data_IF_639237309380
#
_entry.id   IF_639237309380
#
_cell.length_a   1.000
_cell.length_b   1.000
_cell.length_c   1.000
_cell.angle_alpha   90.00
_cell.angle_beta   90.00
_cell.angle_gamma   90.00
#
_symmetry.space_group_name_H-M   'P 1'
#
loop_
_entity.id
_entity.type
_entity.pdbx_description
1 polymer ?
#
# COMPACT_ATOMS: atom_id res chain seq x y z
N UNK A 1 36.74 -46.34 27.27
CA UNK A 1 36.34 -45.10 27.43
C UNK A 1 35.39 -44.13 26.59
N UNK A 2 34.16 -44.04 26.65
CA UNK A 2 33.60 -43.39 25.22
C UNK A 2 33.37 -42.19 25.50
N UNK A 3 33.38 -41.48 24.74
CA UNK A 3 32.54 -39.85 24.82
C UNK A 3 31.66 -39.72 23.91
N UNK A 4 30.47 -39.92 24.71
CA UNK A 4 29.33 -39.76 23.91
C UNK A 4 29.31 -38.05 23.48
N UNK A 5 29.66 -37.59 22.46
CA UNK A 5 28.86 -36.08 22.47
C UNK A 5 27.66 -35.59 22.13
N UNK A 6 26.83 -34.98 22.82
CA UNK A 6 25.61 -34.54 22.29
C UNK A 6 26.03 -33.17 21.62
N UNK A 7 25.61 -34.00 20.28
CA UNK A 7 25.36 -32.42 19.21
C UNK A 7 23.59 -31.74 19.97
N UNK A 8 23.77 -30.67 20.35
CA UNK A 8 22.44 -29.75 20.45
C UNK A 8 22.07 -29.45 18.64
N UNK A 9 20.92 -30.32 18.88
CA UNK A 9 20.45 -30.10 17.47
C UNK A 9 19.77 -28.78 17.07
N UNK A 10 20.07 -27.98 16.46
CA UNK A 10 20.00 -26.69 16.38
C UNK A 10 18.22 -26.54 16.05
N UNK A 11 17.15 -25.80 17.14
CA UNK A 11 16.40 -25.95 17.19
C UNK A 11 15.95 -24.95 15.82
N UNK A 12 15.64 -25.42 14.77
CA UNK A 12 14.90 -24.61 13.83
C UNK A 12 13.63 -23.39 14.09
N UNK A 13 14.30 -22.73 13.80
CA UNK A 13 13.56 -21.06 14.36
C UNK A 13 12.46 -21.56 13.89
N UNK A 14 11.06 -21.36 14.71
CA UNK A 14 10.05 -21.33 14.05
C UNK A 14 9.57 -20.47 13.22
N UNK A 15 9.08 -20.13 12.28
CA UNK A 15 8.42 -19.04 11.59
C UNK A 15 7.82 -18.02 12.16
N UNK A 16 7.52 -17.17 12.31
CA UNK A 16 6.53 -16.36 13.33
C UNK A 16 5.23 -16.49 12.79
N UNK A 17 4.07 -16.87 13.43
CA UNK A 17 2.79 -16.37 12.55
C UNK A 17 2.02 -15.32 12.56
N UNK A 18 2.52 -14.03 12.75
CA UNK A 18 1.65 -12.88 12.54
C UNK A 18 2.81 -12.22 11.46
N UNK A 19 2.43 -11.64 10.56
CA UNK A 19 2.94 -10.66 9.28
C UNK A 19 4.18 -9.45 10.09
N UNK A 20 3.44 -9.42 11.00
CA UNK A 20 4.77 -8.24 11.71
C UNK A 20 5.93 -8.75 11.99
N UNK A 21 5.79 -10.17 12.75
CA UNK A 21 6.89 -11.54 13.49
C UNK A 21 7.44 -11.28 11.92
N UNK A 22 6.97 -11.99 10.79
CA UNK A 22 7.93 -12.59 9.30
C UNK A 22 8.26 -10.94 8.39
N UNK A 23 8.30 -10.05 8.98
CA UNK A 23 8.73 -8.67 8.18
C UNK A 23 10.00 -8.53 9.41
N UNK A 24 9.92 -8.73 10.77
CA UNK A 24 11.21 -8.42 11.01
C UNK A 24 12.43 -9.53 11.43
N UNK A 25 11.65 -10.72 11.24
CA UNK A 25 12.74 -12.35 10.57
C UNK A 25 13.63 -11.75 9.26
N UNK A 26 12.93 -11.20 8.24
CA UNK A 26 13.49 -10.73 6.80
C UNK A 26 14.42 -9.53 6.91
N UNK A 27 13.62 -9.04 7.29
CA UNK A 27 15.11 -7.60 7.65
C UNK A 27 16.47 -8.48 8.37
N UNK A 28 16.17 -9.51 9.61
CA UNK A 28 17.02 -9.72 10.11
C UNK A 28 17.94 -11.28 8.82
N UNK A 29 17.60 -11.90 7.89
CA UNK A 29 17.53 -12.64 7.13
C UNK A 29 18.16 -11.68 6.07
N UNK A 30 17.78 -11.06 5.29
CA UNK A 30 18.08 -9.97 4.12
C UNK A 30 19.09 -9.12 4.39
N UNK A 31 19.19 -8.88 5.89
CA UNK A 31 20.42 -7.53 6.23
C UNK A 31 21.90 -8.79 5.85
N UNK A 32 21.84 -10.15 6.36
CA UNK A 32 23.02 -10.93 6.24
C UNK A 32 23.16 -11.49 4.37
N UNK A 33 22.16 -11.06 3.65
CA UNK A 33 22.50 -11.23 2.16
C UNK A 33 22.56 -9.81 1.15
N UNK A 34 23.12 -8.73 1.74
CA UNK A 34 23.14 -7.70 0.89
C UNK A 34 24.18 -7.35 0.13
N UNK A 35 24.92 -7.70 0.84
CA UNK A 35 26.74 -7.52 0.49
C UNK A 35 26.71 -8.56 -0.55
N UNK A 36 26.36 -9.66 -1.12
CA UNK A 36 26.35 -10.69 -1.73
C UNK A 36 25.15 -10.34 -3.29
N UNK A 37 24.29 -9.78 -2.56
CA UNK A 37 23.46 -9.51 -4.29
C UNK A 37 24.19 -8.11 -4.76
N UNK A 38 24.75 -7.18 -3.97
CA UNK A 38 25.92 -6.35 -4.66
C UNK A 38 26.42 -6.60 -5.61
N UNK A 39 27.51 -7.91 -5.25
CA UNK A 39 28.16 -8.47 -5.68
C UNK A 39 28.30 -8.96 -6.92
N UNK A 40 26.69 -9.91 -6.79
CA UNK A 40 26.16 -10.48 -8.09
C UNK A 40 25.45 -9.27 -9.29
N UNK A 41 25.05 -8.15 -8.70
CA UNK A 41 24.42 -6.71 -9.21
C UNK A 41 26.21 -6.33 -9.58
N UNK A 42 26.99 -6.14 -9.31
CA UNK A 42 28.37 -5.63 -9.98
C UNK A 42 28.69 -6.43 -10.94
N UNK A 43 28.26 -7.97 -10.95
CA UNK A 43 28.96 -9.20 -11.73
C UNK A 43 27.84 -8.78 -13.26
N UNK A 44 27.12 -8.49 -13.08
CA UNK A 44 26.07 -8.40 -13.87
C UNK A 44 25.15 -9.61 -14.08
N UNK A 45 25.62 -10.38 -13.24
CA UNK A 45 24.59 -11.80 -12.82
C UNK A 45 23.30 -11.30 -11.80
N UNK A 46 22.22 -10.57 -13.01
CA UNK A 46 21.14 -10.18 -12.19
C UNK A 46 20.20 -11.40 -11.81
N UNK A 47 20.26 -12.61 -12.59
CA UNK A 47 19.03 -13.62 -12.36
C UNK A 47 19.82 -13.74 -10.38
N UNK A 48 20.98 -14.36 -10.39
CA UNK A 48 21.29 -14.39 -9.12
C UNK A 48 20.88 -13.50 -7.88
N UNK A 49 21.18 -12.00 -8.25
CA UNK A 49 20.59 -11.13 -7.26
C UNK A 49 19.26 -10.95 -7.23
N UNK A 50 18.00 -11.34 -8.59
CA UNK A 50 16.72 -11.34 -7.80
C UNK A 50 16.24 -12.46 -7.42
N UNK A 51 17.07 -13.60 -7.42
CA UNK A 51 16.60 -14.66 -6.90
C UNK A 51 16.73 -14.70 -5.22
N UNK A 52 18.02 -14.29 -4.82
CA UNK A 52 18.50 -13.65 -3.52
C UNK A 52 17.44 -13.29 -2.64
N UNK A 53 17.12 -12.05 -3.33
CA UNK A 53 16.35 -11.17 -3.31
C UNK A 53 14.92 -11.76 -3.32
N UNK A 54 14.26 -12.15 -3.98
CA UNK A 54 13.05 -13.18 -3.83
C UNK A 54 12.91 -14.18 -2.46
N UNK A 55 13.84 -14.83 -2.69
CA UNK A 55 14.06 -16.13 -1.74
C UNK A 55 13.73 -15.50 0.04
N UNK A 56 14.70 -14.34 0.12
CA UNK A 56 14.08 -13.68 1.54
C UNK A 56 13.04 -12.47 1.67
N UNK A 57 12.31 -12.51 0.48
CA UNK A 57 10.74 -11.38 0.76
C UNK A 57 9.73 -12.38 0.63
N UNK A 58 10.03 -13.55 0.13
CA UNK A 58 8.95 -14.86 0.54
C UNK A 58 8.94 -15.32 1.76
N UNK A 59 9.61 -14.50 2.54
CA UNK A 59 9.38 -15.13 4.61
C UNK A 59 8.51 -14.09 4.67
N UNK A 60 8.26 -13.02 4.36
CA UNK A 60 6.78 -12.07 3.95
C UNK A 60 5.82 -12.15 3.50
N UNK A 61 6.19 -12.00 2.30
CA UNK A 61 5.29 -12.14 0.71
C UNK A 61 5.18 -13.52 0.36
N UNK A 62 3.79 -13.93 -0.20
CA UNK A 62 3.65 -14.79 -0.95
C UNK A 62 4.09 -14.76 -2.47
N UNK A 63 4.15 -13.81 -2.69
CA UNK A 63 4.57 -13.53 -4.40
C UNK A 63 4.62 -11.97 -4.36
N UNK A 64 6.24 -12.00 -4.29
CA UNK A 64 6.82 -10.47 -4.18
C UNK A 64 6.78 -9.92 -5.41
N UNK A 65 6.32 -8.78 -5.80
CA UNK A 65 6.87 -8.15 -6.80
C UNK A 65 7.77 -6.65 -6.63
N UNK A 66 9.04 -7.11 -7.02
CA UNK A 66 10.18 -5.56 -6.70
C UNK A 66 10.89 -5.68 -8.14
N UNK A 67 11.97 -4.83 -7.79
CA UNK A 67 12.68 -4.71 -8.51
C UNK A 67 14.42 -4.42 -7.33
N UNK A 68 15.27 -4.96 -8.33
CA UNK A 68 16.40 -4.68 -7.35
C UNK A 68 17.44 -3.69 -8.52
N UNK A 69 18.55 -3.28 -7.63
CA UNK A 69 19.57 -2.31 -8.40
C UNK A 69 20.84 -1.95 -7.69
N UNK A 70 21.51 -1.00 -8.13
CA UNK A 70 23.10 -0.08 -7.30
C UNK A 70 22.14 1.04 -7.78
N UNK A 71 22.00 1.76 -6.75
CA UNK A 71 22.48 3.27 -6.36
C UNK A 71 23.25 3.65 -5.98
N UNK A 72 24.56 4.25 -6.84
CA UNK A 72 26.14 4.44 -6.45
C UNK A 72 26.45 2.88 -5.78
N UNK A 73 26.92 3.15 -4.25
CA UNK A 73 27.28 1.97 -3.53
C UNK A 73 26.57 1.24 -3.13
N UNK A 74 25.16 1.50 -3.18
CA UNK A 74 24.17 0.76 -1.68
C UNK A 74 23.24 0.02 -3.06
N UNK A 75 22.99 -0.54 -2.32
CA UNK A 75 21.72 -1.60 -2.85
C UNK A 75 20.56 -0.47 -2.72
N UNK A 76 19.46 -0.80 -3.78
CA UNK A 76 18.31 -0.37 -4.09
C UNK A 76 17.49 -1.48 -4.37
N UNK A 77 16.41 -1.49 -3.54
CA UNK A 77 15.43 -2.55 -3.42
C UNK A 77 13.73 -1.57 -3.58
N UNK A 78 13.27 -1.96 -4.53
CA UNK A 78 12.12 -1.45 -4.88
C UNK A 78 10.87 -2.68 -4.74
N UNK A 79 10.14 -1.94 -3.80
CA UNK A 79 8.79 -2.67 -3.33
C UNK A 79 7.71 -2.75 -4.25
N UNK A 80 7.25 -3.59 -5.08
CA UNK A 80 6.12 -2.60 -5.99
C UNK A 80 4.87 -2.93 -6.01
N UNK A 81 3.99 -2.62 -5.84
CA UNK A 81 2.52 -2.31 -5.44
C UNK A 81 1.48 -2.91 -6.92
N UNK A 82 2.06 -3.02 -7.82
CA UNK A 82 1.84 -3.57 -9.29
C UNK A 82 0.05 -2.82 -9.67
N UNK A 83 0.19 -1.76 -9.23
CA UNK A 83 -1.02 -0.55 -9.47
C UNK A 83 -2.36 -1.09 -7.95
N UNK A 84 -2.23 -1.53 -7.21
CA UNK A 84 -3.50 -2.33 -6.34
C UNK A 84 -2.87 -0.83 -4.82
N UNK A 85 -3.79 -0.17 -4.76
CA UNK A 85 -3.78 0.83 -3.44
C UNK A 85 -3.79 0.21 -2.32
N UNK A 86 -4.17 -1.25 -1.78
CA UNK A 86 -4.38 -1.46 -0.42
C UNK A 86 -2.51 -2.81 -0.31
N UNK A 87 -2.06 -2.79 -1.61
CA UNK A 87 -0.49 -3.14 -1.20
C UNK A 87 -0.09 -2.08 -0.61
N UNK A 88 0.13 -1.04 -1.20
CA UNK A 88 1.00 0.13 -0.67
C UNK A 88 0.90 0.10 0.95
N UNK A 89 0.46 -0.15 1.67
CA UNK A 89 -0.04 -0.32 3.09
C UNK A 89 1.05 -1.03 4.10
N UNK A 90 0.52 -2.21 3.56
CA UNK A 90 1.89 -3.53 3.79
C UNK A 90 3.16 -3.21 3.18
N UNK A 91 3.24 -2.72 2.07
CA UNK A 91 4.64 -2.77 1.36
C UNK A 91 5.52 -1.63 2.20
N UNK A 92 4.45 -0.15 2.13
CA UNK A 92 5.14 0.26 3.57
C UNK A 92 5.33 0.24 5.17
N UNK A 93 4.40 -0.82 5.43
CA UNK A 93 4.82 -1.61 6.41
C UNK A 93 6.64 -2.42 6.58
N UNK A 94 6.65 -2.99 5.64
CA UNK A 94 7.95 -3.85 5.29
C UNK A 94 9.10 -2.77 5.16
N UNK A 95 8.60 -1.88 4.50
CA UNK A 95 10.02 -0.77 4.79
C UNK A 95 10.07 -0.05 5.81
N UNK A 96 8.89 0.13 6.83
CA UNK A 96 9.27 1.26 7.56
C UNK A 96 9.90 0.11 8.61
N UNK A 97 9.41 -0.82 8.63
CA UNK A 97 10.64 -2.13 9.74
C UNK A 97 11.63 -1.97 9.45
N UNK A 98 12.37 -1.56 8.30
CA UNK A 98 13.77 -1.97 7.78
C UNK A 98 14.71 -0.88 8.79
N UNK A 99 15.44 -1.75 9.34
CA UNK A 99 16.47 -1.49 10.43
C UNK A 99 17.96 -0.21 10.13
N UNK A 100 17.34 0.67 10.76
CA UNK A 100 18.56 2.17 10.72
C UNK A 100 20.03 1.85 10.03
N UNK A 101 20.70 0.94 10.93
CA UNK A 101 21.78 0.74 10.30
C UNK A 101 22.34 0.31 9.21
N UNK A 102 20.81 -0.44 8.32
CA UNK A 102 21.05 -0.76 6.97
C UNK A 102 20.82 0.56 6.05
N UNK A 103 20.99 1.72 6.30
CA UNK A 103 20.71 2.58 5.72
C UNK A 103 21.77 3.54 4.99
N UNK A 104 22.81 2.90 5.25
CA UNK A 104 24.53 3.01 5.54
C UNK A 104 24.38 1.62 3.82
N UNK A 105 23.96 0.86 3.74
CA UNK A 105 24.36 -0.31 2.45
C UNK A 105 23.02 -0.25 1.76
N UNK A 106 21.79 0.17 2.12
CA UNK A 106 20.94 -0.03 1.01
C UNK A 106 19.78 1.08 1.10
N UNK A 107 18.97 1.26 0.46
CA UNK A 107 17.43 1.95 0.62
C UNK A 107 16.29 0.86 0.16
N UNK A 108 15.28 1.03 0.58
CA UNK A 108 14.20 0.11 0.49
C UNK A 108 13.46 1.23 0.11
N UNK A 109 12.49 1.46 -1.57
CA UNK A 109 11.64 2.69 -1.60
C UNK A 109 10.35 1.54 -2.17
N UNK A 110 9.11 2.33 -2.32
CA UNK A 110 7.98 1.94 -2.72
C UNK A 110 7.83 2.25 -4.15
N UNK A 111 6.68 1.38 -4.96
CA UNK A 111 6.61 1.35 -6.35
C UNK A 111 8.19 1.80 -7.11
N UNK A 112 7.28 1.71 -8.70
CA UNK A 112 8.56 2.01 -9.88
C UNK A 112 8.48 3.33 -9.80
N UNK A 113 10.40 3.52 -9.24
CA UNK A 113 10.63 5.56 -9.58
C UNK A 113 10.29 5.86 -11.35
N UNK A 114 9.80 6.81 -11.12
CA UNK A 114 9.73 7.93 -12.23
C UNK A 114 10.91 7.62 -13.27
N UNK A 115 10.86 6.93 -14.34
CA UNK A 115 11.87 7.37 -15.43
C UNK A 115 12.97 8.82 -14.98
N UNK A 116 14.13 8.87 -15.16
CA UNK A 116 15.38 9.97 -16.10
C UNK A 116 14.72 10.81 -17.02
N UNK A 117 14.51 12.15 -17.02
CA UNK A 117 14.25 13.28 -17.86
C UNK A 117 14.56 12.82 -19.20
N UNK A 118 13.86 12.59 -20.29
CA UNK A 118 14.61 12.21 -21.61
C UNK A 118 14.65 10.48 -21.61
N UNK A 119 14.08 10.05 -21.12
CA UNK A 119 13.64 8.20 -21.09
C UNK A 119 12.36 8.10 -20.88
N UNK A 120 11.38 8.92 -21.82
CA UNK A 120 10.40 8.66 -21.94
C UNK A 120 9.30 7.80 -22.95
N UNK A 121 9.69 6.66 -23.05
CA UNK A 121 9.12 6.05 -23.94
C UNK A 121 9.08 4.21 -23.94
N UNK A 122 8.11 4.01 -24.29
CA UNK A 122 7.14 2.43 -24.40
C UNK A 122 7.04 1.83 -25.22
N UNK A 123 7.17 1.09 -25.85
CA UNK A 123 6.89 -0.38 -26.81
C UNK A 123 5.91 -1.31 -26.56
N UNK A 124 4.73 -1.66 -26.79
CA UNK A 124 3.78 -2.67 -26.20
C UNK A 124 3.09 -2.61 -27.36
N UNK A 125 2.42 -3.66 -27.44
CA UNK A 125 1.13 -4.25 -28.46
C UNK A 125 1.65 -3.58 -30.29
N UNK A 126 2.37 -3.38 -30.42
CA UNK A 126 3.15 -3.31 -31.67
C UNK A 126 3.03 -1.83 -32.01
N UNK A 127 3.06 -0.89 -30.61
CA UNK A 127 2.92 0.35 -30.65
C UNK A 127 3.88 1.22 -29.49
N UNK A 128 4.66 2.59 -30.67
CA UNK A 128 5.52 3.04 -29.42
C UNK A 128 4.73 4.14 -29.23
N UNK A 129 5.03 4.35 -27.80
CA UNK A 129 4.55 5.81 -27.32
C UNK A 129 5.40 6.23 -26.61
N UNK A 130 5.55 7.62 -26.96
CA UNK A 130 7.00 9.10 -26.31
C UNK A 130 6.01 9.65 -25.33
N UNK A 131 6.68 9.96 -24.28
CA UNK A 131 6.08 10.77 -23.12
C UNK A 131 6.36 12.37 -23.70
N UNK A 132 7.30 13.00 -24.45
CA UNK A 132 7.61 13.58 -25.10
C UNK A 132 6.51 14.17 -26.10
N UNK A 133 5.81 12.95 -26.99
CA UNK A 133 4.87 13.53 -27.64
C UNK A 133 3.37 13.35 -26.88
N UNK A 134 2.98 12.82 -25.56
CA UNK A 134 1.98 12.40 -24.78
C UNK A 134 1.76 13.92 -24.56
N UNK A 135 0.51 13.92 -24.34
CA UNK A 135 -0.23 15.65 -23.84
C UNK A 135 -1.38 15.39 -22.96
N UNK A 136 -1.01 15.65 -21.79
CA UNK A 136 -2.02 15.60 -20.70
C UNK A 136 -2.69 16.83 -20.48
N UNK A 137 -4.17 16.68 -20.20
CA UNK A 137 -5.19 17.58 -19.43
C UNK A 137 -5.55 17.11 -18.61
N UNK A 138 -5.20 17.81 -17.07
CA UNK A 138 -5.71 17.18 -16.17
C UNK A 138 -6.65 18.80 -15.05
N UNK A 139 -7.36 17.80 -14.75
CA UNK A 139 -7.90 18.41 -13.81
C UNK A 139 -7.90 18.27 -12.17
N UNK A 140 -7.35 18.72 -11.66
CA UNK A 140 -6.28 18.98 -9.85
C UNK A 140 -8.06 19.04 -8.97
N UNK A 141 -8.33 18.18 -8.52
CA UNK A 141 -9.35 18.81 -7.27
C UNK A 141 -8.37 18.27 -5.91
N UNK A 142 -9.32 18.15 -4.70
CA UNK A 142 -8.45 18.60 -3.55
C UNK A 142 -7.35 17.51 -3.03
N UNK A 143 -7.98 16.14 -3.50
CA UNK A 143 -7.44 14.75 -3.15
C UNK A 143 -6.80 14.05 -3.86
N UNK A 144 -6.97 14.13 -5.50
CA UNK A 144 -6.47 13.23 -6.56
C UNK A 144 -6.36 14.30 -7.64
N UNK A 145 -6.15 13.76 -9.12
CA UNK A 145 -5.98 14.32 -10.30
C UNK A 145 -6.95 13.52 -11.00
N UNK A 146 -7.56 14.10 -12.33
CA UNK A 146 -8.66 13.57 -13.60
C UNK A 146 -7.58 13.80 -14.56
N UNK A 147 -7.29 12.83 -15.18
CA UNK A 147 -5.86 13.06 -16.13
C UNK A 147 -6.98 12.58 -17.61
N UNK A 148 -6.59 13.31 -18.77
CA UNK A 148 -7.12 12.54 -20.35
C UNK A 148 -5.78 12.94 -21.00
N UNK A 149 -5.51 11.76 -21.45
CA UNK A 149 -4.17 11.41 -22.30
C UNK A 149 -4.79 11.37 -23.58
N UNK A 150 -3.98 12.43 -24.50
CA UNK A 150 -3.97 11.95 -25.57
C UNK A 150 -2.02 11.58 -26.25
N UNK A 151 -2.04 10.84 -27.09
CA UNK A 151 -0.81 10.29 -28.13
C UNK A 151 -1.26 9.91 -29.43
N UNK A 152 -0.86 10.06 -30.56
CA UNK A 152 -1.29 9.95 -31.79
C UNK A 152 -1.31 7.91 -31.85
N UNK A 153 -0.74 7.95 -31.36
CA UNK A 153 -0.49 6.47 -31.31
C UNK A 153 -1.47 5.59 -30.39
N UNK A 154 -1.61 6.47 -29.20
CA UNK A 154 -2.68 5.55 -27.81
C UNK A 154 -3.96 6.22 -29.11
N UNK A 155 -4.40 6.75 -29.41
CA UNK A 155 -5.31 7.24 -30.30
C UNK A 155 -5.96 6.12 -31.16
N UNK A 156 -4.63 5.85 -32.21
CA UNK A 156 -5.00 5.05 -32.96
C UNK A 156 -4.81 3.30 -31.94
N UNK A 157 -4.16 2.98 -31.40
CA UNK A 157 -4.60 1.88 -30.32
C UNK A 157 -6.22 1.66 -29.92
N UNK A 158 -6.64 3.31 -29.43
CA UNK A 158 -8.15 3.33 -29.11
C UNK A 158 -9.07 2.82 -29.72
N UNK A 159 -9.10 3.17 -30.83
CA UNK A 159 -9.69 2.63 -31.95
C UNK A 159 -9.98 1.31 -32.23
N UNK A 160 -8.42 0.52 -32.09
CA UNK A 160 -8.49 -0.87 -32.34
C UNK A 160 -8.88 -2.13 -31.03
N UNK A 161 -8.13 -1.44 -29.54
CA UNK A 161 -8.36 -2.13 -28.48
C UNK A 161 -8.27 -1.16 -27.42
N UNK A 162 -9.64 -0.80 -26.79
CA UNK A 162 -9.60 0.28 -25.73
C UNK A 162 -8.68 -0.40 -24.82
N UNK A 163 -9.26 -1.72 -24.04
CA UNK A 163 -8.07 -2.16 -22.66
C UNK A 163 -6.25 -2.15 -22.79
N UNK A 164 -5.97 -1.91 -24.32
CA UNK A 164 -5.19 -2.15 -24.64
C UNK A 164 -4.28 -0.49 -24.21
N UNK A 165 -4.92 0.33 -25.02
CA UNK A 165 -4.74 1.62 -25.17
C UNK A 165 -4.98 1.83 -23.42
N UNK A 166 -5.74 1.86 -22.56
CA UNK A 166 -5.28 1.90 -21.24
C UNK A 166 -4.36 1.75 -20.14
N UNK A 167 -4.12 -0.03 -20.68
CA UNK A 167 -2.72 -0.35 -20.07
C UNK A 167 -2.10 0.25 -20.51
N UNK A 168 -1.61 0.50 -21.39
CA UNK A 168 -0.69 1.05 -22.25
C UNK A 168 -0.03 2.57 -21.48
N UNK A 169 -1.65 3.42 -21.34
CA UNK A 169 -1.52 5.04 -20.73
C UNK A 169 -1.08 4.56 -19.02
N UNK A 170 -1.48 3.36 -18.40
CA UNK A 170 -1.58 3.24 -17.25
C UNK A 170 0.36 2.84 -17.09
N UNK A 171 0.66 2.21 -17.80
CA UNK A 171 2.30 2.01 -17.65
C UNK A 171 3.10 3.51 -17.93
N UNK A 172 2.87 3.89 -18.92
CA UNK A 172 3.31 5.21 -19.24
C UNK A 172 3.14 5.72 -17.99
N UNK A 173 2.12 6.42 -17.68
CA UNK A 173 1.97 7.31 -16.41
C UNK A 173 3.08 6.68 -15.14
N UNK A 174 3.01 5.14 -15.16
CA UNK A 174 3.94 4.61 -13.92
C UNK A 174 5.26 5.23 -14.15
N UNK A 175 5.20 5.15 -15.48
CA UNK A 175 7.12 5.13 -15.65
C UNK A 175 7.63 6.52 -15.47
N UNK A 176 6.93 7.64 -15.92
CA UNK A 176 6.93 9.62 -16.05
C UNK A 176 6.58 9.87 -14.69
N UNK A 177 5.73 9.32 -13.96
CA UNK A 177 4.68 10.66 -12.88
C UNK A 177 5.27 9.00 -11.60
N UNK A 178 5.94 7.87 -11.22
CA UNK A 178 6.01 7.25 -10.39
C UNK A 178 4.97 6.07 -10.53
N UNK A 179 5.24 5.05 -10.21
CA UNK A 179 3.84 4.01 -9.70
C UNK A 179 3.22 4.32 -8.16
N UNK A 180 4.10 4.71 -6.85
CA UNK A 180 3.53 5.01 -5.80
C UNK A 180 2.53 6.67 -6.14
N UNK A 181 3.22 7.43 -6.86
CA UNK A 181 2.68 8.79 -6.20
C UNK A 181 0.75 8.73 -7.73
N UNK A 182 1.26 7.91 -8.75
CA UNK A 182 -0.59 7.58 -9.64
C UNK A 182 -1.48 6.60 -8.47
N UNK A 183 -0.54 5.87 -7.98
CA UNK A 183 -1.75 4.90 -6.87
C UNK A 183 -2.48 5.94 -6.32
N UNK A 184 -1.66 7.21 -5.45
CA UNK A 184 -1.90 7.59 -4.50
C UNK A 184 -3.12 9.17 -5.43
N UNK A 185 -2.95 9.57 -6.35
CA UNK A 185 -3.16 10.92 -7.00
C UNK A 185 -4.31 10.79 -8.32
N UNK A 186 -4.13 9.34 -9.14
CA UNK A 186 -5.06 9.61 -9.67
C UNK A 186 -6.67 9.74 -9.47
N UNK A 187 -7.27 10.49 -9.85
CA UNK A 187 -9.21 10.38 -9.84
C UNK A 187 -9.15 9.10 -11.06
N UNK A 188 -9.75 10.10 -12.17
CA UNK A 188 -10.27 9.46 -13.65
C UNK A 188 -9.10 9.15 -14.56
N UNK A 189 -8.88 8.15 -15.32
CA UNK A 189 -8.15 8.35 -16.42
C UNK A 189 -8.93 8.27 -17.92
N UNK A 190 -8.82 9.06 -18.78
CA UNK A 190 -9.52 9.17 -20.18
C UNK A 190 -8.40 9.08 -21.14
N UNK A 191 -8.08 8.20 -22.08
CA UNK A 191 -7.78 8.22 -23.45
C UNK A 191 -8.24 8.91 -24.43
N UNK A 192 -7.85 9.77 -25.16
CA UNK A 192 -8.29 10.66 -26.12
C UNK A 192 -8.20 10.02 -27.18
N UNK A 193 -9.40 10.06 -28.32
CA UNK A 193 -8.68 10.19 -29.55
C UNK A 193 -8.35 11.05 -30.79
N UNK A 194 -8.78 12.56 -29.81
CA UNK A 194 -7.91 13.88 -30.58
C UNK A 194 -7.48 14.60 -29.61
N UNK A 195 -6.80 14.99 -29.58
CA UNK A 195 -6.21 16.65 -28.87
C UNK A 195 -6.89 17.04 -28.68
N UNK A 196 -6.75 18.25 -27.35
CA UNK A 196 -7.05 19.38 -26.66
C UNK A 196 -6.47 20.31 -27.12
N UNK A 197 -7.39 22.04 -26.64
CA UNK A 197 -6.07 22.84 -26.06
C UNK A 197 -5.73 22.80 -24.84
N UNK A 198 -4.64 23.41 -24.33
CA UNK A 198 -4.01 23.90 -22.95
C UNK A 198 -3.46 22.69 -22.88
N UNK A 199 -3.51 21.64 -23.46
CA UNK A 199 -2.52 20.12 -22.81
C UNK A 199 -0.63 20.70 -22.38
N UNK A 200 -0.60 19.70 -21.26
CA UNK A 200 1.35 19.70 -21.04
C UNK A 200 1.75 18.36 -21.17
N UNK A 201 2.71 18.41 -21.62
CA UNK A 201 4.02 17.30 -22.39
C UNK A 201 3.81 16.74 -20.66
N UNK A 202 3.58 15.33 -21.13
CA UNK A 202 3.56 14.15 -19.70
C UNK A 202 5.30 14.21 -19.44
N UNK A 203 6.16 14.58 -19.90
CA UNK A 203 7.57 14.80 -19.28
C UNK A 203 7.36 15.74 -18.42
N UNK A 204 6.64 16.64 -18.48
CA UNK A 204 6.80 17.66 -17.50
C UNK A 204 5.70 17.41 -16.25
N UNK A 205 4.65 16.45 -16.79
CA UNK A 205 3.46 16.69 -15.75
C UNK A 205 3.94 16.14 -14.14
N UNK A 206 4.46 15.18 -14.34
CA UNK A 206 5.35 14.57 -13.11
C UNK A 206 5.71 16.17 -11.89
N UNK A 207 6.65 17.23 -12.19
CA UNK A 207 6.48 18.04 -11.50
C UNK A 207 5.35 18.82 -11.16
N UNK A 208 4.17 18.98 -11.82
CA UNK A 208 3.22 19.76 -11.23
C UNK A 208 2.66 18.60 -10.43
N UNK A 209 2.68 17.13 -10.62
CA UNK A 209 2.20 16.42 -9.35
C UNK A 209 2.96 16.75 -8.08
N UNK A 210 4.29 16.73 -8.29
CA UNK A 210 4.91 17.43 -7.06
C UNK A 210 4.75 18.34 -5.93
N UNK A 211 4.23 19.40 -6.98
CA UNK A 211 3.83 21.14 -6.65
C UNK A 211 2.38 20.69 -5.94
N UNK A 212 1.69 19.94 -6.64
CA UNK A 212 0.05 19.49 -5.95
C UNK A 212 0.40 19.03 -4.76
N UNK A 213 0.29 17.66 -4.29
CA UNK A 213 0.75 16.58 -3.58
C UNK A 213 1.66 16.63 -2.67
N UNK A 214 3.11 17.19 -3.60
CA UNK A 214 3.85 17.10 -2.20
C UNK A 214 4.70 15.75 -2.84
N UNK A 215 6.27 15.88 -2.23
CA UNK A 215 6.71 14.65 -2.71
C UNK A 215 6.67 13.24 -1.88
N UNK A 216 5.99 13.24 -1.02
CA UNK A 216 5.37 12.49 0.20
C UNK A 216 4.16 11.10 -1.17
N UNK A 217 3.61 11.66 -1.89
CA UNK A 217 3.12 11.03 -2.70
C UNK A 217 3.74 10.08 -3.57
N UNK A 218 4.70 10.17 -3.74
CA UNK A 218 5.84 9.15 -4.69
C UNK A 218 6.54 8.04 -3.48
N UNK A 219 6.09 8.70 -2.33
CA UNK A 219 6.99 7.40 -1.37
C UNK A 219 6.39 6.58 -0.24
N UNK A 220 4.91 6.96 -0.12
CA UNK A 220 4.09 6.55 0.95
C UNK A 220 3.02 6.58 0.71
N UNK A 221 1.85 5.65 1.01
CA UNK A 221 0.52 5.94 1.12
C UNK A 221 0.34 6.99 1.73
N UNK A 222 -0.49 7.78 0.94
CA UNK A 222 -1.24 9.21 0.92
C UNK A 222 -2.58 8.58 1.57
N UNK A 223 -2.60 9.53 2.85
CA UNK A 223 -3.87 9.37 3.70
C UNK A 223 -5.20 9.54 3.89
N UNK A 224 -5.70 10.20 2.32
CA UNK A 224 -7.12 10.76 1.63
C UNK A 224 -7.97 10.62 2.03
N UNK A 225 -8.69 10.85 3.19
CA UNK A 225 -9.34 10.18 3.87
C UNK A 225 -10.88 11.29 3.35
N UNK A 226 -12.14 10.16 2.72
CA UNK A 226 -12.77 10.21 1.87
C UNK A 226 -14.40 10.06 3.13
N UNK A 227 -15.14 11.00 3.18
CA UNK A 227 -16.53 10.86 3.75
C UNK A 227 -17.68 10.10 2.81
N UNK A 228 -17.91 9.01 3.70
CA UNK A 228 -19.44 8.61 2.93
C UNK A 228 -20.31 8.57 3.88
N UNK A 229 -21.79 8.40 3.60
CA UNK A 229 -23.22 8.49 4.37
C UNK A 229 -23.64 7.11 4.18
N UNK A 230 -24.50 6.75 5.06
CA UNK A 230 -25.57 5.63 5.27
C UNK A 230 -26.76 6.15 5.77
N UNK A 231 -27.60 5.16 5.37
CA UNK A 231 -28.75 4.99 5.82
C UNK A 231 -28.93 3.63 7.09
N UNK A 232 -29.05 3.18 8.15
CA UNK A 232 -28.96 2.29 9.22
C UNK A 232 -29.71 1.35 8.50
N UNK A 233 -29.51 0.19 8.58
CA UNK A 233 -30.01 -0.60 7.98
C UNK A 233 -30.84 -1.35 9.16
N UNK A 234 -30.15 -1.62 10.52
CA UNK A 234 -30.55 -2.54 11.35
C UNK A 234 -29.69 -1.14 12.97
N UNK A 235 -29.80 -2.75 13.99
CA UNK A 235 -28.93 -2.31 15.18
C UNK A 235 -27.80 -3.12 15.41
N UNK A 236 -27.52 -4.48 14.43
CA UNK A 236 -26.44 -4.57 14.38
C UNK A 236 -25.03 -4.32 14.11
N UNK A 237 -23.83 -4.95 14.21
CA UNK A 237 -22.71 -4.03 14.27
C UNK A 237 -22.30 -3.89 12.64
N UNK A 238 -22.50 -2.47 12.13
CA UNK A 238 -22.18 -2.16 11.10
C UNK A 238 -23.59 -1.90 10.24
N UNK A 239 -24.46 -2.05 10.99
CA UNK A 239 -25.44 -1.92 9.82
C UNK A 239 -26.30 -0.50 10.23
N UNK A 240 -25.72 -0.17 11.62
CA UNK A 240 -26.14 1.16 12.18
C UNK A 240 -25.64 2.44 11.69
N UNK A 241 -24.50 2.06 11.09
CA UNK A 241 -23.50 3.17 10.81
C UNK A 241 -24.91 4.30 9.96
N UNK A 242 -24.30 5.79 10.54
CA UNK A 242 -24.74 7.20 9.85
C UNK A 242 -23.92 7.60 8.77
N UNK A 243 -22.37 7.95 9.41
CA UNK A 243 -21.35 8.36 8.39
C UNK A 243 -20.25 7.62 8.70
N UNK A 244 -19.44 7.83 7.84
CA UNK A 244 -18.03 7.12 8.38
C UNK A 244 -16.78 7.66 7.13
N UNK A 245 -15.55 7.47 7.76
CA UNK A 245 -14.35 8.17 6.60
C UNK A 245 -13.49 6.93 6.51
N UNK A 246 -12.68 6.91 5.47
CA UNK A 246 -11.77 5.91 4.97
C UNK A 246 -10.48 6.18 3.95
N UNK A 247 -9.19 5.95 4.16
CA UNK A 247 -8.50 6.35 2.91
C UNK A 247 -8.55 4.84 2.35
N UNK A 248 -9.06 4.00 2.20
CA UNK A 248 -9.28 3.08 1.55
C UNK A 248 -10.37 2.31 1.37
N UNK A 249 -10.98 3.32 0.27
CA UNK A 249 -12.77 3.48 -0.06
C UNK A 249 -12.84 1.69 -0.86
N UNK A 250 -12.04 0.97 -1.24
CA UNK A 250 -12.08 -0.58 -2.09
C UNK A 250 -12.39 -1.68 -0.89
N UNK A 251 -11.81 -1.37 0.44
CA UNK A 251 -12.47 -2.50 1.19
C UNK A 251 -13.81 -1.88 1.58
N UNK A 252 -14.06 -0.68 1.99
CA UNK A 252 -15.26 -0.19 2.48
C UNK A 252 -16.67 -0.85 1.92
N UNK A 253 -16.35 -0.95 0.24
CA UNK A 253 -17.14 -1.12 -1.09
C UNK A 253 -17.17 -2.48 -1.13
N UNK A 254 -16.19 -3.36 -0.96
CA UNK A 254 -16.53 -5.03 -0.83
C UNK A 254 -16.74 -5.27 0.40
N UNK A 255 -16.43 -4.60 1.42
CA UNK A 255 -17.56 -5.52 2.88
C UNK A 255 -18.69 -4.68 2.41
N UNK A 256 -19.13 -3.55 1.75
CA UNK A 256 -20.64 -3.39 1.63
C UNK A 256 -21.76 -4.55 0.38
N UNK A 257 -20.83 -4.59 -0.13
CA UNK A 257 -21.02 -5.30 -1.96
C UNK A 257 -21.36 -7.27 -0.76
N UNK A 258 -20.47 -7.59 -0.01
CA UNK A 258 -20.22 -8.90 0.26
C UNK A 258 -18.99 -9.67 -0.56
N UNK A 259 -18.43 -8.98 -0.96
CA UNK A 259 -17.07 -8.84 -1.60
C UNK A 259 -15.91 -9.50 -0.89
N UNK A 260 -14.55 -10.24 -1.39
CA UNK A 260 -13.77 -10.63 -0.07
C UNK A 260 -12.16 -9.96 -0.81
N UNK A 261 -11.94 -10.12 -1.96
CA UNK A 261 -10.46 -10.02 -2.72
C UNK A 261 -9.47 -9.83 -1.73
N UNK A 262 -9.65 -8.21 -1.37
CA UNK A 262 -8.56 -7.31 -0.90
C UNK A 262 -8.57 -8.16 0.77
N UNK A 263 -9.82 -8.65 1.30
CA UNK A 263 -9.77 -9.10 2.45
C UNK A 263 -8.95 -10.59 2.37
N UNK A 264 -9.11 -11.46 1.34
CA UNK A 264 -8.52 -12.93 0.95
C UNK A 264 -6.95 -12.63 0.89
N UNK A 265 -6.73 -12.00 -0.17
CA UNK A 265 -5.24 -11.16 -0.03
C UNK A 265 -4.58 -11.09 0.86
N UNK A 266 -5.12 -9.90 1.93
CA UNK A 266 -4.33 -9.70 2.92
C UNK A 266 -4.29 -11.11 3.95
N UNK A 267 -5.67 -11.74 4.19
CA UNK A 267 -5.37 -12.95 5.04
C UNK A 267 -4.34 -13.79 4.48
N UNK A 268 -4.15 -14.23 3.13
CA UNK A 268 -3.09 -15.71 3.34
C UNK A 268 -1.65 -14.74 3.89
N UNK A 269 -1.51 -13.55 3.75
CA UNK A 269 -0.22 -12.91 3.97
C UNK A 269 -0.28 -12.79 5.68
N UNK A 270 -1.51 -13.02 6.30
CA UNK A 270 -1.21 -13.28 7.81
C UNK A 270 -2.01 -11.69 8.56
N UNK A 271 -2.43 -10.60 7.59
CA UNK A 271 -2.58 -9.44 7.52
C UNK A 271 -4.41 -9.04 7.89
N UNK A 272 -5.01 -9.17 8.52
CA UNK A 272 -6.25 -8.11 8.82
C UNK A 272 -7.08 -7.24 8.46
N UNK A 273 -7.81 -6.91 7.37
CA UNK A 273 -8.67 -5.89 7.56
C UNK A 273 -9.77 -6.32 8.69
N UNK A 274 -10.02 -5.22 9.62
CA UNK A 274 -10.77 -5.32 10.94
C UNK A 274 -11.60 -3.84 11.40
N UNK A 275 -12.13 -4.01 12.31
CA UNK A 275 -12.61 -3.06 13.15
C UNK A 275 -13.07 -3.49 14.31
N UNK A 276 -12.54 -2.20 14.76
CA UNK A 276 -13.03 -2.09 16.42
C UNK A 276 -14.40 -1.32 16.15
N UNK A 277 -15.20 -2.20 16.97
CA UNK A 277 -17.07 -1.71 17.22
C UNK A 277 -16.58 -1.16 18.94
N UNK A 278 -17.05 0.21 19.35
CA UNK A 278 -17.18 0.42 20.55
C UNK A 278 -18.58 1.05 20.89
N UNK A 279 -19.14 0.04 22.08
CA UNK A 279 -20.67 0.82 22.60
C UNK A 279 -20.42 1.86 22.65
N UNK A 280 -21.09 2.67 22.37
CA UNK A 280 -21.94 4.46 22.74
C UNK A 280 -23.11 4.22 23.81
N UNK A 281 -23.42 3.60 24.09
CA UNK A 281 -24.62 3.30 25.06
C UNK A 281 -25.51 4.22 25.05
N UNK A 282 -25.76 4.47 23.36
CA UNK A 282 -26.91 5.28 22.91
C UNK A 282 -26.89 6.84 22.98
N UNK A 283 -25.71 7.23 23.26
CA UNK A 283 -25.17 8.71 23.38
C UNK A 283 -24.13 8.60 22.22
N UNK A 284 -24.70 8.98 20.47
CA UNK A 284 -23.71 9.21 19.54
C UNK A 284 -22.56 10.19 19.33
N UNK A 285 -22.82 11.31 20.30
CA UNK A 285 -21.44 11.98 20.50
C UNK A 285 -20.63 11.82 20.94
N UNK A 286 -21.25 11.45 22.56
CA UNK A 286 -19.98 10.46 23.60
C UNK A 286 -19.05 9.14 22.58
N UNK A 287 -19.92 8.09 21.93
CA UNK A 287 -18.93 7.56 21.43
C UNK A 287 -18.25 8.19 20.27
N UNK A 288 -18.81 8.79 19.60
CA UNK A 288 -17.98 9.84 18.50
C UNK A 288 -16.45 10.13 19.41
N UNK A 289 -16.59 11.10 20.69
CA UNK A 289 -15.70 11.42 21.18
C UNK A 289 -15.05 10.61 21.85
N UNK A 290 -15.44 9.45 22.40
CA UNK A 290 -14.37 8.06 22.83
C UNK A 290 -13.23 7.97 21.72
N UNK A 291 -14.43 7.43 20.70
CA UNK A 291 -13.26 6.97 19.32
C UNK A 291 -12.04 7.76 19.31
N UNK A 292 -12.00 9.40 18.65
CA UNK A 292 -11.01 9.73 18.58
C UNK A 292 -10.17 9.88 19.47
N UNK A 293 -10.49 9.84 21.04
CA UNK A 293 -9.53 9.72 21.94
C UNK A 293 -8.68 8.87 22.14
N UNK A 294 -9.40 7.31 21.61
CA UNK A 294 -9.26 5.90 21.18
C UNK A 294 -8.31 6.08 20.19
N UNK A 295 -8.35 6.72 19.03
CA UNK A 295 -7.56 7.15 18.34
C UNK A 295 -6.43 7.15 18.02
N UNK A 296 -6.47 8.88 18.89
CA UNK A 296 -5.41 9.66 18.65
C UNK A 296 -4.50 9.37 19.98
N UNK A 297 -4.97 9.42 21.50
CA UNK A 297 -3.85 9.34 22.09
C UNK A 297 -3.53 7.52 22.41
N UNK A 298 -4.22 6.31 22.16
CA UNK A 298 -3.79 5.05 22.01
C UNK A 298 -3.28 4.48 21.03
N UNK A 299 -4.00 4.03 19.83
CA UNK A 299 -4.08 3.88 18.56
C UNK A 299 -2.90 4.43 17.71
N UNK A 300 -2.67 5.75 17.32
CA UNK A 300 -1.79 6.16 16.68
C UNK A 300 -0.50 6.17 16.78
N UNK A 301 0.13 5.63 18.36
CA UNK A 301 1.29 4.92 18.51
C UNK A 301 1.93 3.41 18.28
N UNK A 302 0.49 2.73 17.57
CA UNK A 302 0.91 1.46 17.72
C UNK A 302 1.12 1.11 16.06
N UNK A 303 1.96 1.81 15.72
CA UNK A 303 2.37 1.83 14.24
C UNK A 303 3.16 0.59 13.68
N UNK A 304 4.06 -0.18 14.87
CA UNK A 304 4.75 -1.46 14.67
C UNK A 304 3.81 -2.48 14.39
N UNK A 305 2.17 -2.92 14.46
CA UNK A 305 1.69 -3.57 14.79
C UNK A 305 -0.09 -3.19 13.92
N UNK A 306 -0.08 -2.20 13.95
CA UNK A 306 -1.44 -2.03 13.36
C UNK A 306 -1.47 -0.38 12.28
N UNK A 307 -2.52 -0.15 11.39
CA UNK A 307 -2.90 0.67 11.06
C UNK A 307 -4.20 1.40 10.61
N UNK A 308 -4.13 2.94 11.77
CA UNK A 308 -5.68 3.15 11.28
C UNK A 308 -6.32 3.50 9.35
N UNK A 309 -7.15 3.21 9.10
CA UNK A 309 -7.46 3.26 7.75
C UNK A 309 -8.67 3.71 7.40
N UNK A 310 -9.58 4.28 9.03
CA UNK A 310 -10.64 5.02 8.76
C UNK A 310 -11.43 4.92 10.30
N UNK A 311 -12.67 5.00 10.09
CA UNK A 311 -13.81 5.00 10.87
C UNK A 311 -15.17 5.10 10.73
N UNK A 312 -16.25 5.16 11.24
CA UNK A 312 -17.14 5.27 11.13
C UNK A 312 -18.26 5.58 12.64
N UNK A 313 -19.21 6.19 12.71
CA UNK A 313 -20.20 6.58 13.62
C UNK A 313 -21.77 6.24 13.72
N UNK A 314 -22.04 5.42 14.25
CA UNK A 314 -23.55 5.00 14.11
C UNK A 314 -24.26 4.94 15.22
N UNK A 315 -25.62 4.46 15.25
CA UNK A 315 -26.33 4.86 16.05
C UNK A 315 -26.21 4.68 17.31
N UNK A 316 -25.47 3.26 17.42
CA UNK A 316 -25.13 2.18 19.17
C UNK A 316 -24.12 2.13 19.03
N UNK A 317 -23.19 2.04 17.63
CA UNK A 317 -21.86 2.31 18.21
C UNK A 317 -20.74 3.10 17.23
N UNK A 318 -19.29 3.09 17.71
CA UNK A 318 -18.58 4.06 16.94
C UNK A 318 -17.55 3.00 16.32
N UNK A 319 -16.75 3.15 15.58
CA UNK A 319 -16.22 1.82 14.76
C UNK A 319 -14.59 2.67 14.40
N UNK A 320 -13.41 2.61 14.80
CA UNK A 320 -12.32 2.03 14.06
C UNK A 320 -11.42 1.45 13.38
N UNK A 321 -11.77 1.80 12.33
CA UNK A 321 -11.18 0.65 11.17
C UNK A 321 -9.07 0.70 10.87
N UNK A 322 -8.84 -0.82 11.04
CA UNK A 322 -7.45 -0.78 10.77
C UNK A 322 -7.29 -1.88 9.67
N UNK A 323 -5.77 -2.03 9.70
CA UNK A 323 -4.84 -3.22 8.81
C UNK A 323 -4.41 -3.54 9.96
N UNK A 324 -4.36 -4.79 10.17
CA UNK A 324 -3.51 -5.61 11.67
C UNK A 324 -2.55 -6.68 11.61
N UNK A 325 -1.02 -5.98 11.42
CA UNK A 325 -0.12 -6.53 10.89
C UNK A 325 0.43 -8.04 12.57
N UNK A 326 -0.70 -7.59 13.54
CA UNK A 326 -0.10 -8.38 14.96
C UNK A 326 -1.55 -8.79 15.41
N UNK A 327 -2.40 -9.67 15.48
CA UNK A 327 -3.86 -10.07 16.18
C UNK A 327 -3.28 -10.01 17.64
N UNK A 328 -2.31 -10.86 18.21
CA UNK A 328 -2.26 -10.89 19.67
C UNK A 328 -1.80 -9.93 20.23
N UNK A 329 -0.75 -8.57 19.44
CA UNK A 329 -1.01 -7.65 20.02
C UNK A 329 -1.92 -6.41 20.23
N UNK A 330 -2.64 -6.74 18.93
CA UNK A 330 -3.81 -6.02 19.10
C UNK A 330 -5.08 -6.70 20.15
N UNK A 331 -5.34 -7.93 20.32
CA UNK A 331 -6.32 -8.48 21.36
C UNK A 331 -5.66 -7.87 22.61
N UNK A 332 -4.51 -7.72 23.02
CA UNK A 332 -4.15 -7.23 24.25
C UNK A 332 -4.34 -5.86 24.21
N UNK A 333 -3.93 -5.11 23.39
CA UNK A 333 -4.21 -3.26 23.14
C UNK A 333 -6.03 -3.52 23.65
N UNK A 334 -6.75 -4.02 22.75
CA UNK A 334 -8.02 -4.02 23.02
C UNK A 334 -8.96 -4.34 24.38
N UNK A 335 -7.68 -5.09 24.95
CA UNK A 335 -7.88 -5.43 26.49
C UNK A 335 -7.71 -4.24 27.43
N UNK A 336 -6.77 -4.00 27.12
CA UNK A 336 -6.28 -2.46 27.81
C UNK A 336 -7.20 -1.60 27.73
N UNK A 337 -7.62 -1.44 26.58
CA UNK A 337 -8.54 0.22 26.32
C UNK A 337 -10.23 -0.43 27.06
N UNK A 338 -10.49 -1.60 26.74
CA UNK A 338 -11.52 -1.95 27.33
C UNK A 338 -11.58 -1.69 28.87
N UNK A 339 -10.26 -2.04 29.98
CA UNK A 339 -10.40 -1.77 30.67
C UNK A 339 -9.70 -0.50 31.50
N UNK A 340 -9.00 0.80 30.45
CA UNK A 340 -9.04 1.72 30.68
C UNK A 340 -10.09 2.14 30.83
N UNK A 341 -10.77 2.59 30.48
CA UNK A 341 -11.91 3.60 29.31
C UNK A 341 -13.51 3.16 30.17
N UNK A 342 -13.57 1.84 30.44
CA UNK A 342 -14.60 1.19 30.98
C UNK A 342 -15.79 0.70 30.01
N UNK A 343 -15.48 0.51 28.93
CA UNK A 343 -16.65 -0.20 28.05
C UNK A 343 -16.18 -1.13 27.02
N UNK A 344 -16.89 -1.83 26.60
CA UNK A 344 -16.85 -3.12 25.65
C UNK A 344 -16.48 -2.67 24.21
N UNK A 345 -15.24 -3.15 23.85
CA UNK A 345 -14.68 -2.77 22.31
C UNK A 345 -14.74 -4.12 21.85
N UNK A 346 -14.77 -4.82 20.31
CA UNK A 346 -15.08 -5.99 19.68
C UNK A 346 -14.46 -5.40 18.89
N UNK A 347 -13.22 -6.72 18.15
CA UNK A 347 -12.53 -6.53 17.05
C UNK A 347 -13.77 -7.83 16.18
N UNK A 348 -13.58 -6.81 14.93
CA UNK A 348 -14.47 -7.62 14.10
C UNK A 348 -13.75 -8.02 12.46
N UNK A 349 -14.07 -9.00 11.80
CA UNK A 349 -12.90 -8.84 10.69
C UNK A 349 -13.72 -8.16 9.50
N UNK A 350 -13.00 -7.48 8.60
CA UNK A 350 -13.74 -6.49 7.70
C UNK A 350 -14.48 -7.44 6.07
N UNK A 351 -15.21 -8.33 7.03
CA UNK A 351 -15.84 -9.32 5.79
C UNK A 351 -17.45 -9.59 6.56
N UNK A 352 -17.91 -9.76 5.11
CA UNK A 352 -19.86 -10.25 5.51
C UNK A 352 -19.67 -11.61 5.66
#
# INVERSE_FOLDING_TARGET
MGLFGFGKKAEKAQIPSTFAGRVDKFWAEFSGVIDEIKADLAAEEFEKAMQKADEKLRICLAEPYFMTGLAGDKLDLVLTPEGMRHRLFWLSFIKNAMPKQLESKMRCTLGKPRAPRGIGGIEMYDTHVNAEESMIYAQFNESDVDIKIYNENLAALLAQDEGKAYNLSFILLDNMIGETAIINTLGELEVLDKPQENGVPLSDFADLIDEKFGEKAAREPLKNFFSYQMEPRGNGVREDVIVGTTCLTAIVNQYLNGERDIYNEAFELGIKFCFLSIDNGGDVQAGFDLRNKIEDDELESCGSFLEIIGGATGQKHAYIDLICYDEERLKEKVSELCKKYGVNIEIHDFKR
#
